data_IF_520563765297
#
_entry.id   IF_520563765297
#
_cell.length_a   1.000
_cell.length_b   1.000
_cell.length_c   1.000
_cell.angle_alpha   90.00
_cell.angle_beta   90.00
_cell.angle_gamma   90.00
#
_symmetry.space_group_name_H-M   'P 1'
#
loop_
_entity.id
_entity.type
_entity.pdbx_description
1 polymer ?
#
# COMPACT_ATOMS: atom_id res chain seq x y z
N UNK A 1 12.86 -23.33 2.31
CA UNK A 1 11.69 -21.54 2.33
C UNK A 1 11.22 -21.11 1.62
N UNK A 2 10.15 -20.88 1.44
CA UNK A 2 9.61 -20.38 0.52
C UNK A 2 9.84 -18.98 -0.25
N UNK A 3 10.52 -18.71 -1.40
CA UNK A 3 10.84 -16.81 -1.33
C UNK A 3 9.89 -17.01 -2.56
N UNK A 4 8.80 -15.96 -1.38
CA UNK A 4 8.02 -15.67 -2.09
C UNK A 4 8.70 -14.47 -2.76
N UNK A 5 9.08 -14.59 -4.35
CA UNK A 5 9.36 -13.65 -5.49
C UNK A 5 8.10 -12.46 -5.68
N UNK A 6 7.24 -11.53 -4.37
CA UNK A 6 6.57 -10.38 -4.32
C UNK A 6 7.02 -9.78 -6.07
N UNK A 7 5.77 -10.18 -6.77
CA UNK A 7 5.98 -9.41 -8.08
C UNK A 7 5.60 -8.00 -7.99
N UNK A 8 6.11 -7.37 -8.72
CA UNK A 8 5.89 -6.03 -8.66
C UNK A 8 4.60 -5.29 -8.91
N UNK A 9 3.91 -6.22 -9.70
CA UNK A 9 2.37 -6.12 -8.97
C UNK A 9 1.59 -6.31 -7.83
N UNK A 10 2.16 -6.87 -7.15
CA UNK A 10 1.52 -7.51 -5.61
C UNK A 10 2.21 -6.10 -5.08
N UNK A 11 3.67 -5.43 -5.39
CA UNK A 11 3.71 -4.13 -4.62
C UNK A 11 3.04 -3.14 -4.90
N UNK A 12 2.65 -2.91 -6.36
CA UNK A 12 1.43 -2.01 -6.38
C UNK A 12 0.23 -1.91 -5.99
N UNK A 13 -0.42 -3.04 -6.34
CA UNK A 13 -1.61 -3.16 -5.53
C UNK A 13 -1.90 -2.90 -4.11
N UNK A 14 -0.70 -3.51 -3.62
CA UNK A 14 -0.74 -2.81 -1.86
C UNK A 14 0.01 -1.43 -1.45
N UNK A 15 0.25 -0.49 -2.45
CA UNK A 15 0.59 1.17 -2.29
C UNK A 15 -0.85 1.36 -2.56
N UNK A 16 -1.40 1.04 -3.67
CA UNK A 16 -3.16 1.62 -4.01
C UNK A 16 -3.77 1.58 -2.97
N UNK A 17 -3.79 0.51 -2.42
CA UNK A 17 -4.90 -0.12 -1.40
C UNK A 17 -4.31 0.23 -0.21
N UNK A 18 -3.25 0.89 0.40
CA UNK A 18 -2.78 1.65 1.36
C UNK A 18 -3.36 2.91 1.13
N UNK A 19 -3.62 4.04 -0.09
CA UNK A 19 -3.64 5.38 0.10
C UNK A 19 -5.54 4.86 -0.36
N UNK A 20 -6.13 4.19 -0.75
CA UNK A 20 -7.20 3.80 -0.74
C UNK A 20 -8.35 3.81 0.39
N UNK A 21 -7.46 2.74 1.12
CA UNK A 21 -8.22 2.88 2.74
C UNK A 21 -7.79 3.93 3.35
N UNK A 22 -6.58 4.80 3.35
CA UNK A 22 -6.79 6.21 3.63
C UNK A 22 -7.88 7.12 3.53
N UNK A 23 -8.51 7.19 2.31
CA UNK A 23 -9.60 7.98 1.99
C UNK A 23 -10.81 7.66 2.41
N UNK A 24 -10.99 6.39 2.86
CA UNK A 24 -11.77 5.32 3.01
C UNK A 24 -12.16 5.84 4.33
N UNK A 25 -10.98 6.31 5.08
CA UNK A 25 -10.66 6.67 6.64
C UNK A 25 -11.52 7.79 7.08
N UNK A 26 -10.97 8.41 6.10
CA UNK A 26 -11.25 10.28 5.48
C UNK A 26 -12.62 10.45 5.49
N UNK A 27 -13.42 9.28 4.71
CA UNK A 27 -14.94 9.39 4.49
C UNK A 27 -15.63 8.50 5.59
N UNK A 28 -15.45 8.09 6.86
CA UNK A 28 -15.64 8.15 7.63
C UNK A 28 -16.04 6.98 8.45
N UNK A 29 -14.75 5.72 7.22
CA UNK A 29 -14.07 4.58 8.31
C UNK A 29 -13.06 4.68 9.03
N UNK A 30 -13.69 5.28 10.43
CA UNK A 30 -12.32 5.71 11.50
C UNK A 30 -12.09 4.61 11.81
N UNK A 31 -11.98 3.18 12.19
CA UNK A 31 -11.98 2.06 12.26
C UNK A 31 -10.32 1.96 11.56
N UNK A 32 -10.46 2.00 10.69
CA UNK A 32 -8.98 2.03 9.23
C UNK A 32 -8.08 2.49 10.15
N UNK A 33 -7.07 1.73 10.18
CA UNK A 33 -5.51 2.64 10.67
C UNK A 33 -4.43 1.93 10.14
N UNK A 34 -3.20 2.49 10.60
CA UNK A 34 -1.84 2.16 9.69
C UNK A 34 -2.10 0.61 10.40
N UNK A 35 -1.77 0.12 11.48
CA UNK A 35 -1.78 -1.49 11.99
C UNK A 35 -2.67 -1.88 11.34
N UNK A 36 -4.13 -1.70 11.23
CA UNK A 36 -4.84 -2.49 10.98
C UNK A 36 -4.64 -2.99 9.50
N UNK A 37 -4.23 -1.55 8.58
CA UNK A 37 -3.78 -1.90 6.93
C UNK A 37 -2.74 -2.77 6.61
N UNK A 38 -1.53 -2.62 7.68
CA UNK A 38 -0.31 -3.48 8.24
C UNK A 38 -0.87 -4.98 8.33
N UNK A 39 -1.87 -5.08 8.88
CA UNK A 39 -2.33 -6.83 8.79
C UNK A 39 -2.77 -7.02 7.89
N UNK A 40 -3.76 -6.24 6.90
CA UNK A 40 -4.43 -6.72 5.91
C UNK A 40 -3.35 -6.82 4.65
N UNK A 41 -2.23 -6.27 4.41
CA UNK A 41 -1.92 -6.41 3.01
C UNK A 41 -0.27 -7.35 3.30
N UNK A 42 -0.31 -7.65 5.17
CA UNK A 42 0.79 -8.48 5.33
C UNK A 42 2.19 -7.95 5.17
N UNK A 43 2.22 -6.20 5.37
CA UNK A 43 3.68 -5.97 5.54
C UNK A 43 3.29 -4.56 6.64
N UNK A 44 4.87 -4.52 7.04
CA UNK A 44 5.60 -3.03 7.95
C UNK A 44 4.35 -2.16 7.78
N UNK A 45 4.19 -1.85 9.64
CA UNK A 45 3.43 -0.42 9.26
C UNK A 45 4.62 1.07 8.96
N UNK A 46 5.98 -0.05 8.81
CA UNK A 46 6.50 1.32 8.19
C UNK A 46 6.32 1.93 6.40
N UNK A 47 5.87 0.43 5.83
CA UNK A 47 5.45 0.40 4.62
C UNK A 47 4.46 0.94 4.42
N UNK A 48 3.32 1.12 5.56
CA UNK A 48 2.32 1.55 4.98
C UNK A 48 2.49 2.69 5.38
N UNK A 49 2.85 3.81 6.46
CA UNK A 49 2.82 4.79 6.54
C UNK A 49 3.70 5.55 5.50
N UNK A 50 4.73 5.37 5.09
CA UNK A 50 5.62 5.85 3.91
C UNK A 50 4.57 5.78 2.56
N UNK A 51 3.56 4.91 2.44
CA UNK A 51 2.94 4.98 1.16
C UNK A 51 0.82 5.65 1.25
N UNK A 52 1.28 6.26 2.89
CA UNK A 52 -0.22 6.40 3.24
C UNK A 52 -0.57 8.09 2.60
N UNK A 53 0.72 8.28 2.80
CA UNK A 53 0.56 10.17 2.41
C UNK A 53 0.98 10.42 1.21
N UNK A 54 0.59 9.20 0.54
CA UNK A 54 1.52 9.42 -1.36
C UNK A 54 0.05 9.67 -2.30
N UNK A 55 0.33 10.14 -3.19
CA UNK A 55 -0.67 9.82 -4.79
C UNK A 55 -0.92 8.54 -5.45
N UNK A 56 -1.67 8.65 -6.20
CA UNK A 56 -1.74 6.62 -7.01
C UNK A 56 -0.67 7.13 -7.77
N UNK A 57 -0.40 8.57 -8.38
CA UNK A 57 0.21 8.61 -9.78
C UNK A 57 1.86 7.76 -8.90
N UNK A 58 2.37 8.07 -7.90
CA UNK A 58 3.56 7.18 -7.23
C UNK A 58 3.36 6.15 -7.12
N UNK A 59 2.57 5.27 -7.59
CA UNK A 59 1.81 3.99 -6.95
C UNK A 59 2.42 2.95 -8.60
N UNK A 60 2.63 3.80 -9.67
CA UNK A 60 2.67 3.79 -11.25
C UNK A 60 4.02 4.22 -11.74
N UNK A 61 4.53 5.29 -11.20
CA UNK A 61 6.05 5.63 -11.42
C UNK A 61 7.17 4.60 -11.32
N UNK A 62 7.02 3.70 -10.31
CA UNK A 62 7.87 2.86 -10.12
C UNK A 62 7.75 1.70 -11.15
N UNK A 63 6.70 1.81 -11.95
CA UNK A 63 6.49 0.25 -12.98
C UNK A 63 7.20 0.92 -13.99
N UNK A 64 7.14 2.38 -14.16
CA UNK A 64 7.45 2.65 -15.35
C UNK A 64 8.93 2.47 -16.00
N UNK A 65 9.98 2.48 -14.67
CA UNK A 65 11.58 2.68 -14.90
C UNK A 65 12.08 0.82 -14.88
N UNK A 66 11.02 -0.18 -15.11
CA UNK A 66 11.57 -1.48 -15.22
C UNK A 66 11.10 -1.80 -17.21
N UNK A 67 11.60 -0.85 -18.12
CA UNK A 67 11.94 -0.88 -19.29
C UNK A 67 13.04 -0.73 -19.88
#
# INVERSE_FOLDING_TARGET
>A
MAGNYETEQQIMFDRIKCIAFREARDDGATFINRQWMAEKIHRSTRFVAEWWERSYDDCFSNYSECG
#
